data_IF_623151743736
#
_entry.id   IF_623151743736
#
_cell.length_a   1.000
_cell.length_b   1.000
_cell.length_c   1.000
_cell.angle_alpha   90.00
_cell.angle_beta   90.00
_cell.angle_gamma   90.00
#
_symmetry.space_group_name_H-M   'P 1'
#
loop_
_entity.id
_entity.type
_entity.pdbx_description
1 polymer ?
#
# COMPACT_ATOMS: atom_id res chain seq x y z
N UNK A 1 5.37 0.91 -7.78
CA UNK A 1 4.05 0.57 -6.50
C UNK A 1 5.05 0.70 -5.02
N UNK A 2 5.81 -0.40 -4.90
CA UNK A 2 6.65 -0.35 -3.83
C UNK A 2 7.29 0.73 -3.28
N UNK A 3 8.23 1.43 -4.48
CA UNK A 3 8.94 2.83 -4.30
C UNK A 3 8.00 3.89 -3.69
N UNK A 4 6.80 3.61 -4.42
CA UNK A 4 6.16 4.76 -3.96
C UNK A 4 5.40 4.81 -2.43
N UNK A 5 4.67 3.48 -2.30
CA UNK A 5 4.48 3.18 -1.19
C UNK A 5 5.42 3.70 0.42
N UNK A 6 6.45 3.06 0.22
CA UNK A 6 7.59 3.09 1.45
C UNK A 6 8.00 4.70 1.19
N UNK A 7 7.92 5.97 0.15
CA UNK A 7 8.02 6.75 0.59
C UNK A 7 6.97 7.64 1.33
N UNK A 8 5.43 7.15 0.84
CA UNK A 8 4.64 7.59 1.41
C UNK A 8 4.49 7.48 2.63
N UNK A 9 4.49 6.02 3.09
CA UNK A 9 4.79 5.63 4.73
C UNK A 9 5.76 6.45 5.54
N UNK A 10 6.89 6.57 5.27
CA UNK A 10 7.96 7.76 5.59
C UNK A 10 7.59 9.30 5.65
N UNK A 11 7.11 9.49 4.58
CA UNK A 11 6.85 11.01 4.57
C UNK A 11 5.10 11.29 5.54
N UNK A 12 4.64 10.46 5.45
CA UNK A 12 3.36 10.60 6.51
C UNK A 12 3.71 10.07 8.07
N UNK A 13 4.91 9.75 8.13
CA UNK A 13 4.71 9.14 9.27
C UNK A 13 6.08 10.40 9.89
N UNK A 14 6.59 11.04 9.45
CA UNK A 14 7.73 11.67 9.96
C UNK A 14 6.55 13.39 9.34
N UNK A 15 5.65 13.43 9.11
CA UNK A 15 4.77 14.71 9.30
C UNK A 15 3.50 14.36 10.72
N UNK A 16 3.49 13.24 10.44
CA UNK A 16 2.61 13.19 11.72
C UNK A 16 3.46 13.02 13.29
N UNK A 17 4.94 12.69 12.86
CA UNK A 17 5.98 13.24 14.21
C UNK A 17 6.21 14.37 14.50
N UNK A 18 5.80 15.41 13.16
CA UNK A 18 6.32 16.73 13.47
C UNK A 18 5.10 17.51 14.19
N UNK A 19 4.29 17.13 13.83
CA UNK A 19 3.03 18.06 14.03
C UNK A 19 2.74 17.60 15.20
N UNK A 20 2.41 16.26 15.43
CA UNK A 20 1.93 15.52 17.30
C UNK A 20 3.09 15.08 18.19
N UNK A 21 4.54 15.26 17.84
CA UNK A 21 5.72 15.02 18.57
C UNK A 21 5.53 13.50 19.26
N UNK A 22 4.64 12.72 18.98
CA UNK A 22 3.93 11.28 19.78
C UNK A 22 4.56 9.96 18.88
N UNK A 23 5.60 9.09 18.68
CA UNK A 23 5.50 7.81 18.62
C UNK A 23 4.58 6.90 18.30
N UNK A 24 3.40 6.99 19.42
CA UNK A 24 2.10 6.20 19.49
C UNK A 24 1.37 7.18 18.23
N UNK A 25 1.04 8.45 17.82
CA UNK A 25 0.43 8.99 16.69
C UNK A 25 1.27 8.46 15.14
N UNK A 26 2.51 8.14 15.17
CA UNK A 26 2.98 7.37 13.97
C UNK A 26 2.72 6.20 13.69
N UNK A 27 2.70 5.27 15.49
CA UNK A 27 2.49 3.87 15.39
C UNK A 27 0.95 3.76 14.24
N UNK A 28 0.18 4.51 14.59
CA UNK A 28 -1.40 4.40 14.04
C UNK A 28 -1.30 4.47 12.53
N UNK A 29 -0.13 5.57 12.42
CA UNK A 29 -0.01 5.83 10.42
C UNK A 29 0.61 3.94 9.96
N UNK A 30 1.63 3.41 10.91
CA UNK A 30 1.60 2.24 9.88
C UNK A 30 0.23 1.05 10.56
N UNK A 31 -0.21 1.43 11.72
CA UNK A 31 -1.40 0.52 11.71
C UNK A 31 -2.54 0.66 10.65
N UNK A 32 -2.97 2.09 10.32
CA UNK A 32 -3.85 2.33 9.51
C UNK A 32 -3.46 2.20 7.95
N UNK A 33 -2.17 1.67 7.60
CA UNK A 33 -1.85 1.47 6.49
C UNK A 33 -1.79 -0.31 6.62
N UNK A 34 -1.91 -0.99 7.52
CA UNK A 34 -1.94 -2.59 7.38
C UNK A 34 -3.43 -2.83 7.96
N UNK A 35 -4.18 -2.21 8.10
CA UNK A 35 -5.46 -2.81 8.74
C UNK A 35 -6.38 -3.23 7.89
N UNK A 36 -5.95 -2.69 6.53
CA UNK A 36 -6.77 -3.18 4.96
C UNK A 36 -6.27 -4.68 4.66
N UNK A 37 -5.26 -4.74 5.12
CA UNK A 37 -4.74 -6.11 4.48
C UNK A 37 -4.68 -7.13 5.49
N UNK A 38 -4.88 -6.66 6.82
CA UNK A 38 -5.28 -7.82 7.86
C UNK A 38 -6.98 -8.17 7.47
N UNK A 39 -8.02 -7.34 7.34
CA UNK A 39 -9.11 -7.02 7.44
C UNK A 39 -9.68 -7.84 5.81
N UNK A 40 -8.79 -7.90 4.77
CA UNK A 40 -9.25 -8.14 3.00
C UNK A 40 -8.67 -8.99 3.23
N UNK A 41 -6.92 -9.71 3.95
CA UNK A 41 -6.61 -10.73 3.85
C UNK A 41 -7.38 -11.61 4.26
N UNK A 42 -8.30 -11.91 5.49
CA UNK A 42 -8.99 -12.76 5.77
C UNK A 42 -9.84 -13.45 4.75
N UNK A 43 -10.04 -12.48 3.43
CA UNK A 43 -11.21 -12.44 2.74
C UNK A 43 -10.27 -12.66 1.36
N UNK A 44 -9.05 -12.77 1.89
CA UNK A 44 -8.62 -12.76 0.54
C UNK A 44 -8.66 -14.04 -0.90
N UNK A 45 -8.63 -15.19 -0.63
CA UNK A 45 -9.14 -16.00 -1.22
C UNK A 45 -10.65 -16.00 -1.81
N UNK A 46 -11.42 -15.56 -1.25
CA UNK A 46 -12.85 -15.26 -2.18
C UNK A 46 -12.54 -14.00 -2.57
N UNK A 47 -12.00 -13.15 -2.04
CA UNK A 47 -11.66 -12.07 -2.90
C UNK A 47 -11.05 -12.15 -4.14
N UNK A 48 -9.87 -12.98 -4.12
CA UNK A 48 -9.03 -13.22 -5.11
C UNK A 48 -9.45 -14.33 -6.31
N UNK A 49 -10.94 -14.75 -6.09
CA UNK A 49 -11.53 -15.52 -7.40
C UNK A 49 -12.13 -14.82 -7.85
N UNK A 50 -13.34 -13.89 -7.22
CA UNK A 50 -14.27 -13.14 -7.89
C UNK A 50 -14.29 -11.92 -8.39
N UNK A 51 -13.32 -11.45 -7.97
CA UNK A 51 -12.52 -9.68 -8.66
C UNK A 51 -11.72 -10.02 -9.83
N UNK A 52 -12.53 -9.34 -10.80
CA UNK A 52 -11.52 -8.84 -12.26
C UNK A 52 -10.44 -8.12 -11.73
N UNK A 53 -9.06 -8.40 -11.27
CA UNK A 53 -7.80 -8.07 -10.87
C UNK A 53 -7.20 -7.01 -11.53
N UNK A 54 -7.56 -6.91 -13.09
CA UNK A 54 -7.42 -5.65 -14.11
C UNK A 54 -8.12 -4.29 -13.25
N UNK A 55 -9.38 -4.33 -13.72
CA UNK A 55 -9.99 -3.62 -12.69
C UNK A 55 -9.69 -2.95 -11.33
N UNK A 56 -9.21 -4.06 -10.64
CA UNK A 56 -9.21 -3.43 -9.00
C UNK A 56 -8.13 -2.76 -9.14
N UNK A 57 -6.73 -3.05 -9.86
CA UNK A 57 -5.74 -2.91 -10.25
C UNK A 57 -5.52 -1.08 -10.66
N UNK A 58 -6.13 -0.87 -11.32
CA UNK A 58 -6.74 0.31 -12.14
C UNK A 58 -7.62 1.46 -11.17
N UNK A 59 -8.44 0.87 -10.32
CA UNK A 59 -9.55 1.65 -9.87
C UNK A 59 -8.43 2.10 -8.17
N UNK A 60 -8.07 1.15 -7.83
CA UNK A 60 -6.53 1.24 -6.55
C UNK A 60 -5.52 2.17 -6.66
N UNK A 61 -4.84 2.09 -7.84
CA UNK A 61 -3.80 3.29 -8.58
C UNK A 61 -4.57 4.67 -8.81
N UNK A 62 -5.58 4.73 -9.52
CA UNK A 62 -6.81 6.35 -9.72
C UNK A 62 -6.94 6.40 -8.26
N UNK A 63 -7.63 5.76 -7.02
CA UNK A 63 -7.64 5.83 -5.81
C UNK A 63 -6.40 6.60 -5.52
N UNK A 64 -4.99 5.82 -5.46
CA UNK A 64 -4.25 6.10 -5.00
C UNK A 64 -3.80 8.08 -5.29
N UNK A 65 -3.56 7.99 -6.57
CA UNK A 65 -3.16 9.04 -6.94
C UNK A 65 -4.17 10.28 -6.71
N UNK A 66 -5.89 10.41 -6.27
CA UNK A 66 -6.52 11.06 -5.94
C UNK A 66 -6.01 11.45 -4.94
N UNK A 67 -6.13 9.77 -3.93
CA UNK A 67 -5.80 10.62 -2.30
C UNK A 67 -4.28 11.50 -2.32
N UNK A 68 -3.51 11.23 -3.34
CA UNK A 68 -2.02 11.80 -2.90
C UNK A 68 -2.29 13.07 -3.60
N UNK A 69 -2.91 13.58 -4.62
CA UNK A 69 -3.30 14.57 -5.26
C UNK A 69 -4.22 15.72 -4.33
N UNK A 70 -5.06 15.31 -3.19
CA UNK A 70 -5.80 16.12 -2.10
C UNK A 70 -4.66 16.48 -1.61
N UNK A 71 -4.16 15.56 -0.60
CA UNK A 71 -2.89 15.54 0.22
C UNK A 71 -2.14 16.61 -0.30
N UNK A 72 -1.77 16.81 -1.24
CA UNK A 72 -0.66 17.83 -1.89
C UNK A 72 -1.24 18.94 -2.01
N UNK A 73 -2.55 19.17 -2.04
CA UNK A 73 -3.60 20.65 -2.24
C UNK A 73 -3.26 20.73 -0.49
N UNK A 74 -3.76 20.04 0.33
CA UNK A 74 -3.66 20.19 1.33
C UNK A 74 -2.75 21.10 2.73
N UNK A 75 -1.60 20.35 2.08
CA UNK A 75 -0.40 20.76 2.03
C UNK A 75 -0.07 22.26 1.62
N UNK A 76 -0.16 22.43 0.34
CA UNK A 76 -0.36 23.81 -0.26
C UNK A 76 -1.14 24.99 0.21
N UNK A 77 -2.39 24.20 0.63
CA UNK A 77 -3.12 25.43 1.12
C UNK A 77 -3.24 25.47 2.96
N UNK A 78 -2.01 25.01 3.78
CA UNK A 78 -1.76 24.60 4.71
C UNK A 78 -2.83 24.50 5.75
N UNK A 79 -3.78 23.80 5.71
CA UNK A 79 -4.94 23.20 5.75
C UNK A 79 -5.10 21.76 6.42
N UNK A 80 -3.58 21.11 6.30
CA UNK A 80 -3.15 19.98 6.85
C UNK A 80 -3.32 19.10 8.11
N UNK A 81 -4.54 18.85 8.74
CA UNK A 81 -4.10 18.10 10.34
C UNK A 81 -3.26 17.11 9.92
N UNK A 82 -2.62 16.31 11.46
CA UNK A 82 -2.15 15.09 11.38
C UNK A 82 -2.80 14.11 10.98
N UNK A 83 -4.39 14.17 11.03
CA UNK A 83 -4.95 12.80 10.88
C UNK A 83 -5.45 12.36 9.42
N UNK A 84 -5.46 13.63 8.16
CA UNK A 84 -5.72 13.32 7.12
C UNK A 84 -4.43 11.94 6.59
N UNK A 85 -3.33 12.05 6.99
CA UNK A 85 -2.36 11.10 7.30
C UNK A 85 -2.92 10.06 7.26
N UNK A 86 -3.90 9.36 8.18
CA UNK A 86 -4.16 7.89 8.33
C UNK A 86 -5.10 7.85 7.26
N UNK A 87 -6.06 9.04 6.52
CA UNK A 87 -7.05 8.22 5.84
C UNK A 87 -6.06 8.17 4.42
N UNK A 88 -5.32 9.00 4.19
CA UNK A 88 -4.01 8.81 2.70
C UNK A 88 -2.95 7.69 3.15
N UNK A 89 -3.18 7.09 4.11
CA UNK A 89 -2.28 5.85 3.96
C UNK A 89 -3.11 4.16 3.85
N UNK A 90 -4.60 4.67 4.46
CA UNK A 90 -5.26 3.32 4.47
C UNK A 90 -5.74 3.17 2.88
N UNK A 91 -5.93 4.22 1.88
CA UNK A 91 -5.86 3.68 0.66
C UNK A 91 -4.72 3.08 0.25
N UNK A 92 -3.90 3.54 -0.05
CA UNK A 92 -2.58 2.25 -0.76
C UNK A 92 -2.38 1.19 0.34
N UNK A 93 -2.91 0.98 1.83
CA UNK A 93 -3.17 -0.43 2.23
C UNK A 93 -4.18 -1.30 1.53
N UNK A 94 -5.24 -0.45 0.85
CA UNK A 94 -6.19 -1.15 0.72
C UNK A 94 -5.80 -1.75 -0.60
N UNK A 95 -5.45 -1.57 -1.53
CA UNK A 95 -4.80 -1.34 -2.97
C UNK A 95 -3.34 -2.70 -2.76
N UNK A 96 -2.58 -2.47 -1.65
CA UNK A 96 -2.07 -3.58 -1.59
C UNK A 96 -2.58 -5.12 -0.98
N UNK A 97 -3.68 -5.22 -0.67
CA UNK A 97 -4.19 -6.42 0.43
C UNK A 97 -4.62 -7.05 -1.14
N UNK A 98 -4.96 -6.44 -2.16
CA UNK A 98 -5.93 -6.96 -3.21
C UNK A 98 -4.79 -7.75 -4.18
N UNK A 99 -3.66 -6.34 -3.78
CA UNK A 99 -2.31 -6.77 -5.28
C UNK A 99 -1.45 -7.91 -4.70
N UNK A 100 -1.36 -8.10 -3.36
CA UNK A 100 -0.56 -9.18 -3.04
C UNK A 100 -0.93 -10.89 -3.52
N UNK A 101 -2.53 -11.31 -3.36
CA UNK A 101 -2.51 -12.51 -3.47
C UNK A 101 -2.87 -12.60 -4.93
N UNK A 102 -3.20 -11.36 -5.58
CA UNK A 102 -3.43 -11.44 -6.95
C UNK A 102 -1.57 -11.57 -7.89
N UNK A 103 -0.93 -11.05 -7.58
CA UNK A 103 0.80 -11.14 -7.96
C UNK A 103 0.81 -12.56 -7.66
N UNK A 104 0.72 -13.27 -6.34
CA UNK A 104 1.44 -14.52 -6.35
C UNK A 104 0.45 -16.08 -7.16
N UNK A 105 -0.42 -15.73 -7.71
CA UNK A 105 -1.90 -16.53 -8.62
C UNK A 105 -1.08 -15.89 -10.20
N UNK A 106 -0.74 -15.32 -10.37
CA UNK A 106 -0.28 -15.02 -11.28
C UNK A 106 1.49 -15.60 -12.10
N UNK A 107 2.13 -15.23 -10.93
CA UNK A 107 3.19 -16.16 -10.64
C UNK A 107 3.28 -17.33 -10.68
N UNK A 108 2.27 -17.83 -9.95
CA UNK A 108 1.95 -19.75 -10.49
C UNK A 108 1.38 -20.09 -11.32
N UNK A 109 0.68 -18.81 -11.99
CA UNK A 109 -0.50 -19.11 -13.66
C UNK A 109 0.80 -18.77 -14.92
N UNK A 110 2.03 -18.40 -14.45
CA UNK A 110 2.39 -18.09 -15.86
C UNK A 110 4.00 -18.72 -15.59
N UNK A 111 4.51 -19.22 -14.74
CA UNK A 111 5.98 -20.09 -14.79
C UNK A 111 5.66 -21.75 -14.18
N UNK A 112 4.56 -21.47 -13.85
CA UNK A 112 4.52 -23.29 -13.12
C UNK A 112 5.40 -23.90 -12.07
N UNK A 113 5.15 -25.05 -11.45
CA UNK A 113 5.39 -25.37 -10.31
C UNK A 113 6.89 -25.10 -9.98
N UNK A 114 7.94 -25.51 -11.52
CA UNK A 114 8.99 -25.62 -11.36
C UNK A 114 9.77 -23.85 -11.42
N UNK A 115 9.21 -22.80 -11.50
CA UNK A 115 9.91 -21.59 -11.81
C UNK A 115 9.56 -20.97 -10.57
N UNK A 116 8.54 -21.31 -9.98
CA UNK A 116 7.92 -19.98 -8.41
C UNK A 116 8.91 -19.32 -7.27
N UNK A 117 10.26 -20.69 -7.34
CA UNK A 117 11.14 -19.53 -6.15
C UNK A 117 11.79 -18.90 -6.82
N UNK A 118 12.16 -18.73 -8.38
CA UNK A 118 13.06 -17.84 -9.11
C UNK A 118 11.87 -16.68 -8.81
N UNK A 119 11.00 -16.27 -9.38
CA UNK A 119 10.23 -15.56 -9.56
C UNK A 119 9.86 -14.94 -8.30
N UNK A 120 9.89 -15.73 -7.06
CA UNK A 120 9.31 -15.13 -5.60
C UNK A 120 10.49 -14.30 -5.04
N UNK A 121 11.93 -14.86 -5.45
CA UNK A 121 13.10 -14.46 -5.29
C UNK A 121 13.27 -12.77 -5.69
N UNK A 122 12.79 -12.61 -7.13
CA UNK A 122 12.92 -11.55 -7.94
C UNK A 122 11.94 -10.67 -7.59
N UNK A 123 10.56 -10.73 -7.21
CA UNK A 123 10.05 -10.39 -6.53
C UNK A 123 9.89 -9.29 -4.92
N UNK A 124 11.12 -10.34 -3.98
CA UNK A 124 11.58 -10.14 -2.79
C UNK A 124 12.22 -9.35 -2.95
N UNK A 125 13.53 -9.02 -4.00
CA UNK A 125 14.32 -8.26 -4.26
C UNK A 125 14.00 -6.77 -4.19
N UNK A 126 12.68 -6.83 -5.80
CA UNK A 126 12.49 -5.51 -5.99
C UNK A 126 11.73 -4.82 -4.88
N UNK A 127 10.88 -5.92 -3.59
CA UNK A 127 10.30 -5.73 -2.33
C UNK A 127 11.52 -4.63 -1.38
N UNK A 128 12.89 -5.41 -1.35
CA UNK A 128 13.74 -5.25 -0.41
C UNK A 128 14.26 -3.45 -0.91
N UNK A 129 14.84 -3.76 -1.99
CA UNK A 129 15.58 -2.30 -2.95
C UNK A 129 14.83 -1.46 -2.58
N UNK A 130 13.47 -1.57 -3.05
CA UNK A 130 12.76 -0.27 -2.72
C UNK A 130 12.10 0.18 -1.17
N UNK A 131 12.39 -0.78 -0.31
CA UNK A 131 12.61 -0.61 1.49
C UNK A 131 13.54 0.83 1.52
N UNK A 132 14.93 0.45 0.87
CA UNK A 132 16.65 1.11 1.52
C UNK A 132 16.24 2.72 0.72
N UNK A 133 15.50 2.90 -0.58
CA UNK A 133 15.97 4.26 -1.21
C UNK A 133 14.46 4.70 -1.00
#
# INVERSE_FOLDING_TARGET
>A
MYVSRWMQMTTLSWFVLEQTRSPFSVGLVGFFGMVPFLVLGIFGGFLADKLNRKKLIVVTQFLNLAAATVMSLLFIFGSVEYWYAYIAIFIPGLGWSLDNPSRRSLIMDMLGSRGITNGVALDSVGMHVSKMV
#
